data_IF_630117400940
#
_entry.id   IF_630117400940
#
_cell.length_a   1.000
_cell.length_b   1.000
_cell.length_c   1.000
_cell.angle_alpha   90.00
_cell.angle_beta   90.00
_cell.angle_gamma   90.00
#
_symmetry.space_group_name_H-M   'P 1'
#
loop_
_entity.id
_entity.type
_entity.pdbx_description
1 polymer ?
#
# COMPACT_ATOMS: atom_id res chain seq x y z
N UNK A 1 12.99 -9.70 -12.84
CA UNK A 1 12.18 -10.68 -13.60
C UNK A 1 11.01 -9.46 -14.37
N UNK A 2 11.31 -9.49 -15.30
CA UNK A 2 10.61 -9.31 -16.71
C UNK A 2 9.68 -10.21 -17.06
N UNK A 3 8.68 -10.27 -16.02
CA UNK A 3 7.39 -11.22 -16.06
C UNK A 3 6.58 -10.05 -17.21
N UNK A 4 7.07 -9.96 -18.67
CA UNK A 4 5.55 -9.64 -19.31
C UNK A 4 4.70 -10.84 -19.14
N UNK A 5 3.53 -10.53 -18.21
CA UNK A 5 2.15 -11.48 -18.37
C UNK A 5 1.58 -10.62 -19.38
N UNK A 6 1.54 -11.60 -20.98
CA UNK A 6 0.95 -10.59 -21.48
C UNK A 6 -0.40 -10.70 -21.29
N UNK A 7 -0.84 -9.88 -20.24
CA UNK A 7 -2.45 -9.38 -19.71
C UNK A 7 -3.35 -9.41 -21.12
N UNK A 8 -2.92 -9.59 -22.49
CA UNK A 8 -4.02 -10.04 -23.75
C UNK A 8 -4.37 -11.36 -23.51
N UNK A 9 -4.14 -12.45 -22.54
CA UNK A 9 -4.30 -13.74 -23.01
C UNK A 9 -4.77 -14.28 -21.60
N UNK A 10 -5.77 -13.61 -20.64
CA UNK A 10 -6.26 -13.45 -19.55
C UNK A 10 -7.53 -14.52 -19.32
N UNK A 11 -8.07 -14.78 -20.90
CA UNK A 11 -9.31 -15.09 -21.13
C UNK A 11 -9.24 -16.42 -21.16
N UNK A 12 -8.14 -17.17 -21.96
CA UNK A 12 -7.97 -18.35 -22.26
C UNK A 12 -7.30 -19.28 -20.80
N UNK A 13 -7.07 -18.18 -19.72
CA UNK A 13 -5.77 -19.02 -19.01
C UNK A 13 -6.65 -19.90 -17.79
N UNK A 14 -6.13 -20.68 -17.13
CA UNK A 14 -6.81 -21.39 -16.04
C UNK A 14 -6.16 -20.66 -15.03
N UNK A 15 -6.30 -19.36 -14.75
CA UNK A 15 -5.53 -18.57 -13.84
C UNK A 15 -6.93 -18.14 -13.11
N UNK A 16 -6.36 -18.13 -11.68
CA UNK A 16 -7.92 -18.38 -10.95
C UNK A 16 -7.24 -16.34 -10.09
N UNK A 17 -6.24 -16.49 -10.06
CA UNK A 17 -5.77 -15.13 -9.46
C UNK A 17 -4.75 -14.67 -9.80
N UNK A 18 -4.74 -12.85 -10.33
CA UNK A 18 -3.47 -12.48 -10.82
C UNK A 18 -2.75 -11.35 -9.78
N UNK A 19 -1.68 -12.02 -9.41
CA UNK A 19 -0.88 -11.09 -8.54
C UNK A 19 -0.05 -9.72 -9.68
N UNK A 20 -0.80 -8.69 -9.13
CA UNK A 20 -0.19 -6.88 -9.55
C UNK A 20 0.39 -6.36 -8.49
N UNK A 21 1.57 -5.63 -9.11
CA UNK A 21 2.74 -5.05 -7.84
C UNK A 21 3.48 -3.77 -8.76
N UNK A 22 3.76 -2.76 -8.37
CA UNK A 22 4.62 -1.55 -9.04
C UNK A 22 4.58 -1.32 -9.99
N UNK A 23 3.52 -0.94 -10.57
CA UNK A 23 2.89 -0.52 -11.88
C UNK A 23 3.62 0.70 -11.53
N UNK A 24 3.89 1.11 -12.72
CA UNK A 24 5.42 2.63 -12.86
C UNK A 24 4.45 3.52 -13.96
N UNK A 25 3.85 3.36 -14.73
CA UNK A 25 3.44 4.05 -15.80
C UNK A 25 1.85 2.91 -16.51
N UNK A 26 1.42 3.87 -17.58
CA UNK A 26 -0.02 3.38 -18.22
C UNK A 26 0.09 2.20 -18.63
N UNK A 27 -1.22 1.68 -18.80
CA UNK A 27 -1.42 -0.03 -19.08
C UNK A 27 -2.18 0.95 -20.11
N UNK A 28 -2.26 -0.13 -21.39
CA UNK A 28 -2.59 0.34 -22.49
C UNK A 28 -4.44 -0.53 -22.31
N UNK A 29 -4.80 0.47 -23.29
CA UNK A 29 -6.35 -0.07 -23.54
C UNK A 29 -6.91 -1.39 -23.49
N UNK A 30 -6.61 -2.14 -24.34
CA UNK A 30 -6.58 -3.84 -24.15
C UNK A 30 -6.38 -4.33 -22.89
N UNK A 31 -4.99 -4.02 -22.13
CA UNK A 31 -4.79 -4.74 -20.63
C UNK A 31 -5.47 -4.28 -20.18
N UNK A 32 -6.32 -2.94 -19.72
CA UNK A 32 -7.26 -2.03 -18.74
C UNK A 32 -8.73 -3.58 -19.25
N UNK A 33 -8.93 -3.37 -20.29
CA UNK A 33 -9.90 -4.36 -20.97
C UNK A 33 -9.71 -5.29 -20.39
N UNK A 34 -8.58 -6.33 -20.67
CA UNK A 34 -8.54 -7.71 -19.81
C UNK A 34 -8.98 -7.97 -18.45
N UNK A 35 -8.37 -6.82 -17.94
CA UNK A 35 -8.13 -6.90 -16.19
C UNK A 35 -9.68 -6.98 -16.08
N UNK A 36 -10.50 -5.88 -16.51
CA UNK A 36 -12.28 -6.04 -16.29
C UNK A 36 -13.01 -7.20 -16.31
N UNK A 37 -12.64 -7.62 -17.58
CA UNK A 37 -13.34 -9.22 -17.95
C UNK A 37 -12.61 -10.25 -17.43
N UNK A 38 -11.49 -10.05 -16.54
CA UNK A 38 -11.30 -11.07 -15.46
C UNK A 38 -11.56 -10.94 -14.10
N UNK A 39 -11.83 -9.81 -14.00
CA UNK A 39 -12.51 -9.27 -12.36
C UNK A 39 -13.66 -9.51 -12.82
N UNK A 40 -14.47 -9.06 -13.54
CA UNK A 40 -16.02 -9.31 -14.10
C UNK A 40 -16.39 -11.13 -14.52
N UNK A 41 -15.28 -11.93 -14.69
CA UNK A 41 -15.35 -13.58 -14.93
C UNK A 41 -15.84 -14.13 -13.28
N UNK A 42 -15.42 -13.61 -11.92
CA UNK A 42 -15.36 -14.01 -10.58
C UNK A 42 -13.80 -14.17 -10.63
N UNK A 43 -12.93 -13.95 -11.07
CA UNK A 43 -11.04 -14.29 -10.51
C UNK A 43 -10.76 -13.63 -10.02
N UNK A 44 -9.95 -13.71 -9.36
CA UNK A 44 -9.41 -13.03 -8.32
C UNK A 44 -7.90 -11.99 -8.56
N UNK A 45 -8.02 -10.45 -8.28
CA UNK A 45 -6.93 -9.83 -8.48
C UNK A 45 -6.07 -9.14 -6.85
N UNK A 46 -5.48 -9.51 -6.65
CA UNK A 46 -4.72 -9.01 -5.61
C UNK A 46 -3.33 -7.64 -6.01
N UNK A 47 -3.96 -6.87 -5.65
CA UNK A 47 -3.00 -5.22 -6.10
C UNK A 47 -2.04 -5.07 -4.94
N UNK A 48 -0.88 -5.02 -5.08
CA UNK A 48 0.07 -4.32 -4.30
C UNK A 48 1.08 -3.15 -4.75
N UNK A 49 -0.03 -1.97 -4.80
CA UNK A 49 -0.02 -0.85 -5.48
C UNK A 49 -0.12 0.50 -4.60
N UNK A 50 0.96 1.37 -4.25
CA UNK A 50 0.85 2.47 -3.51
C UNK A 50 1.37 3.68 -4.62
N UNK A 51 0.58 4.77 -3.99
CA UNK A 51 0.72 5.97 -4.95
C UNK A 51 1.84 6.88 -4.86
N UNK A 52 2.57 6.72 -4.20
CA UNK A 52 4.11 7.28 -3.90
C UNK A 52 5.31 6.47 -4.52
N UNK A 53 5.88 6.88 -5.13
CA UNK A 53 7.16 6.10 -5.50
C UNK A 53 8.27 6.50 -4.75
N UNK A 54 8.79 5.68 -4.09
CA UNK A 54 10.01 6.26 -3.11
C UNK A 54 11.79 6.10 -3.64
N UNK A 55 12.31 7.24 -3.33
CA UNK A 55 13.57 6.72 -3.79
C UNK A 55 14.87 7.16 -1.98
N UNK A 56 14.99 6.23 -1.52
CA UNK A 56 15.88 5.87 -0.96
C UNK A 56 17.30 6.26 -0.97
N UNK A 57 17.56 7.00 -1.75
CA UNK A 57 19.32 7.72 -1.81
C UNK A 57 19.28 9.01 -2.32
N UNK A 58 17.86 9.66 -2.36
CA UNK A 58 17.56 10.87 -2.65
C UNK A 58 16.59 11.19 -1.19
N UNK A 59 16.14 10.12 -0.15
CA UNK A 59 15.05 10.43 0.30
C UNK A 59 14.22 10.96 0.66
N UNK A 60 13.73 10.88 -0.85
CA UNK A 60 12.10 11.74 -1.00
C UNK A 60 11.39 10.80 -2.16
N UNK A 61 10.08 11.15 -2.05
CA UNK A 61 8.63 10.76 -2.57
C UNK A 61 8.36 11.47 -3.39
N UNK A 62 7.16 10.80 -4.61
CA UNK A 62 7.32 11.69 -5.53
C UNK A 62 5.71 10.89 -5.87
N UNK A 63 4.50 11.55 -6.79
CA UNK A 63 3.51 10.83 -7.22
C UNK A 63 3.76 9.65 -8.22
N UNK A 64 3.48 8.74 -8.28
CA UNK A 64 3.15 7.89 -9.61
C UNK A 64 1.72 8.07 -10.48
N UNK A 65 2.17 8.56 -11.56
CA UNK A 65 1.04 8.74 -12.47
C UNK A 65 0.80 7.52 -13.10
N UNK A 66 -0.32 6.89 -13.35
CA UNK A 66 -0.76 5.38 -13.66
C UNK A 66 -1.96 5.77 -14.08
N UNK A 67 -2.55 5.11 -14.79
CA UNK A 67 -4.45 5.20 -15.63
C UNK A 67 -4.76 3.58 -14.61
N UNK A 68 -3.86 3.20 -13.75
CA UNK A 68 -4.20 1.98 -12.57
C UNK A 68 -5.63 2.42 -12.12
N UNK A 69 -4.86 3.79 -11.04
CA UNK A 69 -5.64 4.40 -10.26
C UNK A 69 -6.99 4.77 -10.54
N UNK A 70 -7.23 5.48 -12.24
CA UNK A 70 -8.53 5.37 -12.58
C UNK A 70 -9.56 4.15 -12.79
N UNK A 71 -8.83 3.32 -13.08
CA UNK A 71 -9.18 1.63 -13.49
C UNK A 71 -9.76 1.40 -11.43
N UNK A 72 -9.02 1.15 -10.42
CA UNK A 72 -9.89 0.81 -9.30
C UNK A 72 -11.08 1.98 -8.83
N UNK A 73 -10.68 3.34 -9.47
CA UNK A 73 -12.01 4.24 -9.25
C UNK A 73 -13.17 3.54 -9.63
N UNK A 74 -13.22 3.11 -10.79
CA UNK A 74 -14.63 2.38 -11.34
C UNK A 74 -15.03 1.47 -10.76
N UNK A 75 -14.45 0.99 -9.38
CA UNK A 75 -14.96 -0.31 -8.49
C UNK A 75 -15.42 0.39 -7.62
N UNK A 76 -14.82 2.12 -7.09
CA UNK A 76 -15.29 2.59 -5.79
C UNK A 76 -13.82 2.98 -5.10
N UNK A 77 -12.34 2.10 -5.38
CA UNK A 77 -11.82 2.02 -4.75
C UNK A 77 -10.38 3.53 -5.17
N UNK A 78 -10.22 4.08 -4.12
CA UNK A 78 -9.04 5.40 -4.00
C UNK A 78 -8.01 5.09 -3.06
N UNK A 79 -7.08 5.31 -4.19
CA UNK A 79 -5.36 4.82 -3.29
C UNK A 79 -4.94 6.61 -2.88
N UNK A 80 -5.51 7.08 -2.41
CA UNK A 80 -5.15 8.42 -1.57
C UNK A 80 -3.22 8.80 -2.32
N UNK A 81 -3.28 10.39 -2.04
CA UNK A 81 -2.12 10.41 -2.86
C UNK A 81 -1.21 11.02 -1.34
N UNK A 82 -0.96 10.19 -0.73
CA UNK A 82 -0.56 10.35 0.50
C UNK A 82 0.35 8.79 0.74
N UNK A 83 1.48 9.25 1.76
CA UNK A 83 2.09 8.41 2.82
C UNK A 83 1.40 7.96 4.32
N UNK A 84 1.03 7.13 4.53
CA UNK A 84 0.46 6.97 6.18
C UNK A 84 2.00 6.32 6.86
N UNK A 85 1.90 7.18 7.66
CA UNK A 85 2.95 7.17 9.03
C UNK A 85 2.51 6.42 10.38
N UNK A 86 2.81 5.41 10.68
CA UNK A 86 2.27 4.58 12.46
C UNK A 86 3.63 4.80 12.84
N UNK A 87 2.83 4.82 15.08
CA UNK A 87 3.63 4.46 15.59
C UNK A 87 4.71 2.80 16.00
N UNK A 88 3.74 2.19 15.68
CA UNK A 88 3.32 1.06 15.65
C UNK A 88 4.47 0.15 13.83
N UNK A 89 5.60 0.66 14.46
CA UNK A 89 6.22 0.27 12.85
C UNK A 89 7.46 -0.97 13.21
N UNK A 90 7.76 -0.73 12.02
CA UNK A 90 9.63 -1.50 11.72
C UNK A 90 10.56 -0.65 12.42
N UNK A 91 11.47 -1.23 13.25
CA UNK A 91 13.08 -0.79 13.68
C UNK A 91 13.68 -0.93 12.42
N UNK A 92 14.53 0.38 12.44
CA UNK A 92 15.51 0.23 11.15
C UNK A 92 17.23 0.56 12.08
N UNK A 93 18.01 0.38 11.59
CA UNK A 93 19.08 0.48 12.35
C UNK A 93 19.58 2.02 11.17
N UNK A 94 19.20 2.93 11.85
CA UNK A 94 20.50 4.44 11.65
C UNK A 94 21.69 4.41 12.29
N UNK A 95 22.51 5.40 11.44
CA UNK A 95 23.78 5.75 11.17
C UNK A 95 23.95 7.06 11.80
N UNK A 96 23.57 7.94 13.11
CA UNK A 96 23.64 9.26 13.45
C UNK A 96 25.29 9.50 12.94
N UNK A 97 25.84 10.57 12.43
CA UNK A 97 26.97 11.68 12.29
C UNK A 97 28.31 10.98 12.11
N UNK A 98 29.22 11.26 11.40
CA UNK A 98 30.52 11.20 11.62
C UNK A 98 31.04 9.70 9.85
N UNK A 99 32.11 10.32 9.23
CA UNK A 99 32.36 9.38 8.53
C UNK A 99 33.62 8.59 9.31
N UNK A 100 34.30 7.44 8.67
CA UNK A 100 34.87 6.76 9.01
C UNK A 100 34.60 5.81 10.41
N UNK A 101 35.77 5.14 10.73
CA UNK A 101 34.99 4.48 12.43
C UNK A 101 34.02 4.82 13.04
N UNK A 102 33.94 6.20 13.55
CA UNK A 102 32.85 6.82 14.12
C UNK A 102 31.72 6.48 14.13
N UNK A 103 31.31 5.68 12.34
CA UNK A 103 29.57 5.59 11.86
C UNK A 103 30.07 3.76 12.26
N UNK A 104 30.90 2.97 13.00
CA UNK A 104 30.52 1.51 13.45
C UNK A 104 30.22 2.25 14.50
N UNK A 105 30.16 2.83 15.51
CA UNK A 105 29.67 2.59 16.81
C UNK A 105 28.62 3.54 17.36
N UNK A 106 28.64 4.83 16.09
CA UNK A 106 27.16 5.20 16.17
C UNK A 106 25.86 4.45 15.70
N UNK A 107 25.63 3.31 15.75
CA UNK A 107 24.56 2.69 15.17
C UNK A 107 23.37 2.58 16.46
N UNK A 108 22.36 3.31 15.57
CA UNK A 108 21.11 3.58 16.87
C UNK A 108 19.78 3.08 16.11
N UNK A 109 19.39 1.78 17.15
CA UNK A 109 17.65 1.33 16.53
C UNK A 109 16.84 2.29 16.54
N UNK A 110 15.90 2.69 15.66
CA UNK A 110 15.10 3.58 15.82
C UNK A 110 13.71 2.84 15.17
N UNK A 111 12.51 3.51 15.40
CA UNK A 111 11.50 3.01 15.14
C UNK A 111 11.44 4.03 13.84
N UNK A 112 10.53 3.49 12.82
CA UNK A 112 10.52 4.00 11.25
C UNK A 112 8.79 3.97 10.90
N UNK A 113 8.37 4.78 11.22
CA UNK A 113 7.10 4.92 10.97
C UNK A 113 6.42 4.78 9.46
N UNK A 114 7.69 5.25 8.62
CA UNK A 114 6.93 4.53 7.09
C UNK A 114 6.95 3.44 6.84
N UNK A 115 6.98 2.30 7.31
CA UNK A 115 7.00 1.10 7.41
C UNK A 115 6.04 0.35 8.51
N UNK A 116 4.78 0.89 8.74
CA UNK A 116 3.64 0.27 9.86
C UNK A 116 3.85 -1.27 10.11
N UNK A 117 3.63 -1.37 11.05
CA UNK A 117 3.77 -3.02 11.61
C UNK A 117 1.82 -3.19 12.28
N UNK A 118 1.32 -4.05 11.75
CA UNK A 118 -0.39 -4.17 11.65
C UNK A 118 0.09 -5.83 12.10
N UNK A 119 -0.25 -5.91 13.42
CA UNK A 119 -0.56 -6.92 14.50
C UNK A 119 -2.09 -7.17 14.77
N UNK A 120 -3.18 -6.25 14.39
CA UNK A 120 -4.10 -6.59 14.14
C UNK A 120 -4.96 -6.67 12.95
N UNK A 121 -5.68 -7.99 12.84
CA UNK A 121 -5.92 -8.35 11.87
C UNK A 121 -8.04 -7.96 12.23
N UNK A 122 -8.32 -7.09 10.98
CA UNK A 122 -10.25 -7.41 11.25
C UNK A 122 -10.17 -8.76 11.10
N UNK A 123 -11.49 -9.06 11.65
CA UNK A 123 -11.86 -10.39 11.52
C UNK A 123 -13.30 -10.33 10.95
N UNK A 124 -14.19 -10.84 10.47
CA UNK A 124 -15.42 -11.05 9.78
C UNK A 124 -16.16 -12.07 9.63
N UNK A 125 -17.48 -12.15 10.39
CA UNK A 125 -18.23 -13.21 10.31
C UNK A 125 -18.00 -14.35 9.31
N UNK A 126 -17.99 -15.49 8.77
CA UNK A 126 -18.08 -16.13 8.09
C UNK A 126 -17.58 -16.10 7.07
N UNK A 127 -16.50 -15.25 6.98
CA UNK A 127 -15.45 -14.83 5.96
C UNK A 127 -13.43 -15.05 5.95
N UNK A 128 -13.22 -15.79 5.01
CA UNK A 128 -11.89 -15.91 5.80
C UNK A 128 -11.40 -14.51 5.12
N UNK A 129 -10.21 -14.28 5.35
CA UNK A 129 -9.69 -12.69 5.21
C UNK A 129 -8.55 -13.35 4.63
N UNK A 130 -7.88 -14.35 4.99
CA UNK A 130 -6.23 -14.66 4.43
C UNK A 130 -5.30 -14.05 5.06
N UNK A 131 -5.60 -14.03 6.38
CA UNK A 131 -4.82 -13.10 7.22
C UNK A 131 -4.88 -14.34 8.87
N UNK A 132 -5.18 -15.04 8.76
CA UNK A 132 -5.76 -15.87 9.69
C UNK A 132 -4.20 -16.43 9.75
N UNK A 133 -3.65 -16.69 11.33
CA UNK A 133 -2.48 -16.95 11.49
C UNK A 133 -1.49 -16.24 11.31
N UNK A 134 -1.41 -15.37 10.79
CA UNK A 134 -0.37 -14.57 10.66
C UNK A 134 -0.16 -13.00 11.97
N UNK A 135 1.13 -13.27 12.60
CA UNK A 135 1.22 -12.65 13.92
C UNK A 135 1.53 -10.79 13.42
N UNK A 136 1.89 -10.54 12.33
CA UNK A 136 2.46 -9.34 11.77
C UNK A 136 2.18 -9.01 10.54
N UNK A 137 2.09 -8.26 9.94
CA UNK A 137 2.10 -7.58 8.70
C UNK A 137 3.13 -6.77 8.55
N UNK A 138 4.37 -6.05 7.93
CA UNK A 138 4.66 -4.81 7.56
C UNK A 138 4.95 -4.35 5.94
N UNK A 139 4.16 -3.21 6.19
CA UNK A 139 4.04 -2.73 4.28
C UNK A 139 4.80 -1.20 4.78
N UNK A 140 6.05 -1.16 3.75
CA UNK A 140 6.89 -0.17 3.39
C UNK A 140 5.49 0.96 3.09
N UNK A 141 5.94 1.95 3.23
CA UNK A 141 5.53 3.50 2.20
C UNK A 141 3.95 3.34 2.01
N UNK A 142 2.94 2.70 2.38
CA UNK A 142 1.78 2.90 2.29
C UNK A 142 1.38 3.96 2.46
N UNK A 143 -0.07 3.87 1.41
CA UNK A 143 -0.58 4.80 1.04
C UNK A 143 -2.12 4.40 1.48
N UNK A 144 -3.16 5.77 2.15
CA UNK A 144 -4.55 5.30 2.84
C UNK A 144 -5.33 4.73 1.48
N UNK A 145 -5.92 3.87 1.56
CA UNK A 145 -7.23 3.04 1.26
C UNK A 145 -8.50 3.93 1.33
N UNK A 146 -9.13 4.44 0.56
CA UNK A 146 -10.21 4.76 0.91
C UNK A 146 -11.58 4.43 -0.30
N UNK A 147 -13.03 4.27 -0.16
CA UNK A 147 -13.60 3.49 -0.86
C UNK A 147 -15.19 4.56 -0.79
N UNK A 148 -15.60 4.53 -2.25
CA UNK A 148 -16.51 5.32 -2.39
C UNK A 148 -17.29 4.54 -3.21
N UNK A 149 -18.32 3.58 -2.72
CA UNK A 149 -19.55 3.17 -4.17
C UNK A 149 -20.99 3.75 -3.72
N UNK A 150 -21.36 4.41 -4.97
CA UNK A 150 -22.36 5.23 -4.84
C UNK A 150 -23.67 4.01 -5.23
N UNK A 151 -23.52 3.24 -5.53
CA UNK A 151 -24.49 1.98 -6.00
C UNK A 151 -24.80 1.08 -5.16
N UNK A 152 -23.95 0.82 -4.09
CA UNK A 152 -24.30 0.48 -2.83
C UNK A 152 -24.41 -1.33 -3.19
N UNK A 153 -23.43 -1.88 -4.12
CA UNK A 153 -23.85 -3.00 -4.46
C UNK A 153 -22.57 -3.44 -3.82
N UNK A 154 -21.65 -3.11 -3.83
CA UNK A 154 -19.20 -3.98 -3.57
C UNK A 154 -20.04 -3.93 -2.11
N UNK A 155 -18.86 -4.85 -1.70
CA UNK A 155 -18.64 -4.71 -0.19
C UNK A 155 -17.13 -4.66 0.21
N UNK A 156 -17.19 -3.75 0.71
CA UNK A 156 -15.43 -2.98 0.77
C UNK A 156 -15.21 -3.58 2.67
N UNK A 157 -13.92 -4.56 2.56
CA UNK A 157 -13.76 -5.02 4.02
C UNK A 157 -12.26 -4.39 4.17
N UNK A 158 -11.86 -3.39 5.01
CA UNK A 158 -10.70 -2.98 5.41
C UNK A 158 -10.00 -4.45 6.33
N UNK A 159 -8.99 -4.85 6.08
CA UNK A 159 -7.88 -5.62 6.46
C UNK A 159 -7.11 -5.29 7.44
N UNK A 160 -6.25 -4.28 6.45
CA UNK A 160 -4.99 -3.70 7.68
C UNK A 160 -5.62 -2.53 7.88
N UNK A 161 -5.31 -1.99 9.03
CA UNK A 161 -5.68 -0.58 9.36
C UNK A 161 -4.05 -0.15 10.64
N UNK A 162 -3.75 1.11 10.25
CA UNK A 162 -3.02 1.41 11.39
C UNK A 162 -3.47 1.58 12.72
N UNK A 163 -2.82 2.00 13.66
CA UNK A 163 -3.03 2.38 15.24
C UNK A 163 -3.69 3.40 14.92
N UNK A 164 -4.05 3.59 16.33
CA UNK A 164 -4.81 5.19 16.65
C UNK A 164 -3.68 6.46 16.67
N UNK A 165 -2.30 6.07 16.67
CA UNK A 165 -1.25 7.18 16.53
C UNK A 165 -0.79 6.83 15.13
N UNK A 166 -1.61 7.97 14.27
CA UNK A 166 -0.77 7.71 12.55
C UNK A 166 -0.55 9.05 12.46
N UNK A 167 -0.47 9.22 10.87
CA UNK A 167 -0.13 10.48 10.70
C UNK A 167 -0.11 10.17 8.73
N UNK A 168 -0.78 11.13 8.78
CA UNK A 168 -0.74 11.37 7.09
C UNK A 168 0.29 12.61 6.59
N UNK A 169 1.00 11.94 5.63
CA UNK A 169 1.98 12.68 4.97
C UNK A 169 1.61 13.06 3.35
N UNK A 170 1.59 14.70 3.08
CA UNK A 170 0.64 14.29 1.61
C UNK A 170 1.75 15.68 1.30
N UNK A 171 1.62 16.07 -0.27
CA UNK A 171 2.33 17.10 -1.25
C UNK A 171 3.56 17.00 -0.81
N UNK A 172 4.45 16.48 0.28
CA UNK A 172 6.08 16.81 0.18
C UNK A 172 5.87 15.50 0.88
N UNK A 173 7.30 14.90 0.34
CA UNK A 173 7.41 12.77 0.78
C UNK A 173 8.85 13.27 1.46
N UNK A 174 8.78 13.13 2.54
CA UNK A 174 10.18 13.35 3.02
C UNK A 174 10.29 11.97 4.02
N UNK A 175 11.33 11.02 3.54
CA UNK A 175 11.59 9.39 3.91
C UNK A 175 12.50 10.20 4.98
N UNK A 176 13.22 10.62 5.40
CA UNK A 176 14.42 11.07 6.77
C UNK A 176 13.54 10.11 7.98
N UNK A 177 14.49 9.29 8.30
CA UNK A 177 14.22 8.35 9.66
C UNK A 177 14.28 9.16 11.21
N UNK A 178 14.77 10.75 10.96
CA UNK A 178 14.86 11.25 12.11
C UNK A 178 14.03 12.43 12.17
N UNK A 179 13.42 12.81 13.41
CA UNK A 179 12.55 13.72 13.18
C UNK A 179 13.05 15.24 12.55
N UNK A 180 14.45 15.23 13.18
CA UNK A 180 15.49 16.92 12.88
C UNK A 180 15.34 17.01 11.60
N UNK A 181 15.17 16.46 10.70
CA UNK A 181 14.88 16.06 8.64
C UNK A 181 13.88 15.90 8.93
N UNK A 182 13.01 15.40 9.48
CA UNK A 182 11.07 15.09 9.16
C UNK A 182 10.09 14.93 10.03
N UNK A 183 9.97 16.14 10.35
CA UNK A 183 9.08 16.68 11.83
C UNK A 183 7.87 16.30 11.93
N UNK A 184 7.13 15.28 10.62
CA UNK A 184 5.94 14.80 11.14
C UNK A 184 6.16 13.58 11.70
N UNK A 185 7.18 13.27 12.00
CA UNK A 185 7.21 12.09 12.79
C UNK A 185 7.34 12.28 14.55
N UNK A 186 7.33 13.73 14.77
CA UNK A 186 6.69 14.08 16.25
C UNK A 186 5.73 14.29 16.51
N UNK A 187 4.71 13.81 15.40
CA UNK A 187 3.32 14.10 15.81
C UNK A 187 2.69 13.20 15.19
N UNK A 188 2.73 11.58 15.27
CA UNK A 188 1.70 10.43 15.10
C UNK A 188 -0.06 10.80 16.23
N UNK A 189 -0.75 11.41 15.53
CA UNK A 189 -1.94 11.90 16.46
C UNK A 189 -3.45 11.17 15.39
N UNK A 190 -2.96 11.46 14.36
CA UNK A 190 -4.15 11.13 13.37
C UNK A 190 -5.17 9.70 13.96
N UNK A 191 -6.30 9.58 13.36
CA UNK A 191 -7.29 8.18 13.60
C UNK A 191 -6.67 7.13 13.01
N UNK A 192 -6.59 6.04 12.92
CA UNK A 192 -6.81 5.21 12.07
C UNK A 192 -6.89 4.99 10.58
N UNK A 193 -5.81 4.74 9.86
CA UNK A 193 -6.03 5.19 8.34
C UNK A 193 -5.83 3.11 7.85
N UNK A 194 -6.62 2.94 7.22
CA UNK A 194 -6.54 2.00 5.83
C UNK A 194 -5.66 1.73 5.20
N UNK A 195 -5.45 0.95 5.14
CA UNK A 195 -3.80 0.87 4.50
C UNK A 195 -3.79 -0.25 3.39
N UNK A 196 -4.65 -1.71 3.79
CA UNK A 196 -5.03 -2.88 2.93
C UNK A 196 -6.89 -2.94 3.04
N UNK A 197 -7.17 -3.74 1.87
CA UNK A 197 -8.33 -3.64 1.79
C UNK A 197 -9.03 -4.86 1.10
N UNK A 198 -10.07 -5.77 1.07
CA UNK A 198 -10.61 -6.58 0.07
C UNK A 198 -12.14 -5.66 -0.21
N UNK A 199 -12.28 -5.68 -1.71
CA UNK A 199 -13.49 -5.57 -2.24
C UNK A 199 -13.93 -6.96 -2.80
N UNK A 200 -14.89 -6.74 -2.71
CA UNK A 200 -16.16 -8.11 -3.22
C UNK A 200 -16.62 -7.34 -4.44
N UNK A 201 -17.26 -7.52 -5.41
CA UNK A 201 -18.22 -7.12 -6.38
C UNK A 201 -19.14 -7.91 -6.08
N UNK A 202 -20.43 -7.29 -6.67
CA UNK A 202 -21.65 -8.34 -6.58
C UNK A 202 -21.66 -8.45 -8.08
N UNK A 203 -22.00 -9.94 -8.20
CA UNK A 203 -22.24 -10.79 -9.19
C UNK A 203 -23.16 -9.56 -9.54
N UNK A 204 -23.29 -9.16 -10.68
CA UNK A 204 -24.43 -9.34 -11.67
C UNK A 204 -25.78 -10.33 -12.15
#
# INVERSE_FOLDING_TARGET
>A
INNNVVLSSLEDSNIDLLLLGNIEGDLTDDELNNLRIFINSGKKLFLAQGKINTDLQTWQGTVKQSNIYNFLNEYGLNIEENLILDQNSKKIIATTGGGGLASFFNRMQIDYPLIPTITEFQSYDNMTTGLEGLQAVQIAFPSEITFTDTSNVNTFLPLLSTSENSATMSKFFNLGALPEVNPILNNLNESSKIIGAKLMLSSG
#
